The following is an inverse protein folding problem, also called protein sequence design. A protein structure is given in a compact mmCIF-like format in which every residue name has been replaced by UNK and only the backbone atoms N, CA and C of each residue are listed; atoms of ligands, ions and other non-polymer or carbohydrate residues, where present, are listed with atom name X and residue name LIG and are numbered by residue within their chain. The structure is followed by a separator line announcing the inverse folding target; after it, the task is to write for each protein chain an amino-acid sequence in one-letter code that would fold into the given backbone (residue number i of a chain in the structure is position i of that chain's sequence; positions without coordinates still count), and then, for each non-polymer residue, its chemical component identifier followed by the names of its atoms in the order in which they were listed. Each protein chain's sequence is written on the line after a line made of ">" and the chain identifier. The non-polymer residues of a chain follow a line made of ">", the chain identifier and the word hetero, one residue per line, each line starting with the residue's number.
data_IF_855478750417
#
_entry.id   IF_855478750417
#
_cell.length_a   1.000
_cell.length_b   1.000
_cell.length_c   1.000
_cell.angle_alpha   90.00
_cell.angle_beta   90.00
_cell.angle_gamma   90.00
#
_symmetry.space_group_name_H-M   'P 1'
#
loop_
_entity.id
_entity.type
_entity.pdbx_description
1 polymer ?
#
# COMPACT_ATOMS: atom_id res chain seq x y z
N UNK A 1 10.12 -27.77 1.22
CA UNK A 1 10.17 -26.64 2.00
C UNK A 1 9.31 -26.61 2.09
N UNK A 2 8.31 -27.07 1.21
CA UNK A 2 6.96 -26.95 2.09
C UNK A 2 6.41 -27.01 3.35
N UNK A 3 6.63 -28.37 3.38
CA UNK A 3 6.73 -29.06 4.81
C UNK A 3 7.74 -28.36 5.77
N UNK A 4 8.97 -27.91 5.74
CA UNK A 4 9.32 -26.97 6.81
C UNK A 4 8.63 -25.46 6.80
N UNK A 5 7.87 -25.03 6.17
CA UNK A 5 7.02 -23.33 6.38
C UNK A 5 5.68 -23.88 6.98
N UNK A 6 5.11 -25.09 6.43
CA UNK A 6 3.79 -25.58 7.48
C UNK A 6 3.95 -25.79 8.80
N UNK A 7 4.90 -26.33 9.33
CA UNK A 7 5.69 -26.65 10.80
C UNK A 7 5.73 -25.15 11.64
N UNK A 8 6.94 -24.03 10.87
CA UNK A 8 6.38 -22.80 11.30
C UNK A 8 5.31 -22.08 11.02
N UNK A 9 4.73 -22.34 10.31
CA UNK A 9 2.92 -21.84 9.94
C UNK A 9 2.08 -22.49 11.67
N UNK A 10 2.31 -23.86 11.87
CA UNK A 10 1.84 -24.65 13.14
C UNK A 10 2.12 -24.36 14.06
N UNK A 11 3.91 -23.76 14.52
CA UNK A 11 4.17 -23.33 15.39
C UNK A 11 3.73 -21.84 15.96
N UNK A 12 3.50 -21.25 14.48
CA UNK A 12 2.95 -19.79 14.95
C UNK A 12 1.49 -19.22 15.19
N UNK A 13 1.05 -20.36 14.63
CA UNK A 13 -0.66 -20.54 15.27
C UNK A 13 -1.09 -21.11 16.63
N UNK A 14 -0.06 -22.35 17.05
CA UNK A 14 0.00 -22.57 18.71
C UNK A 14 0.25 -21.18 19.80
N UNK A 15 1.88 -20.71 19.17
CA UNK A 15 1.75 -19.80 19.74
C UNK A 15 0.90 -18.29 19.74
N UNK A 16 0.38 -18.25 19.14
CA UNK A 16 -1.20 -17.00 19.39
C UNK A 16 -1.85 -17.52 20.07
N UNK A 17 -2.21 -18.76 20.13
CA UNK A 17 -3.67 -19.44 20.86
C UNK A 17 -2.70 -19.13 22.35
N UNK A 18 -1.43 -19.90 22.85
CA UNK A 18 -1.03 -19.76 24.00
C UNK A 18 -0.33 -18.72 24.64
N UNK A 19 0.43 -17.98 24.26
CA UNK A 19 1.02 -17.06 24.38
C UNK A 19 0.60 -15.49 24.38
N UNK A 20 0.97 -14.26 25.58
CA UNK A 20 0.02 -13.17 25.12
C UNK A 20 0.87 -12.45 24.27
N UNK A 21 0.55 -11.48 23.65
CA UNK A 21 1.57 -10.40 22.74
C UNK A 21 2.49 -9.84 23.12
N UNK A 22 2.97 -9.48 24.37
CA UNK A 22 3.68 -8.83 25.11
C UNK A 22 4.83 -9.86 25.22
N UNK A 23 4.58 -10.90 25.09
CA UNK A 23 5.84 -11.85 25.41
C UNK A 23 6.36 -12.24 23.75
N UNK A 24 5.46 -12.45 23.26
CA UNK A 24 5.57 -12.72 21.58
C UNK A 24 6.59 -11.42 21.35
N UNK A 25 6.25 -10.38 21.18
CA UNK A 25 7.07 -9.38 20.45
C UNK A 25 8.75 -9.33 21.19
N UNK A 26 8.85 -10.02 22.07
CA UNK A 26 10.36 -9.59 23.19
C UNK A 26 10.97 -11.26 22.81
N UNK A 27 10.08 -12.30 22.05
CA UNK A 27 11.08 -13.79 22.16
C UNK A 27 11.57 -13.51 20.54
N UNK A 28 12.84 -13.30 20.66
CA UNK A 28 14.16 -13.69 19.12
C UNK A 28 13.20 -14.71 18.37
N UNK A 29 13.28 -15.74 18.98
CA UNK A 29 12.67 -16.83 17.88
C UNK A 29 11.52 -17.01 17.43
N UNK A 30 10.58 -16.41 18.42
CA UNK A 30 8.98 -15.75 17.58
C UNK A 30 9.53 -14.90 16.41
N UNK A 31 10.04 -13.75 16.91
CA UNK A 31 10.49 -12.74 15.51
C UNK A 31 10.88 -13.65 14.54
N UNK A 32 12.02 -14.40 14.65
CA UNK A 32 12.78 -14.85 13.89
C UNK A 32 11.67 -15.42 12.69
N UNK A 33 10.82 -16.34 13.52
CA UNK A 33 10.25 -17.56 12.63
C UNK A 33 8.73 -16.55 11.63
N UNK A 34 8.78 -15.32 12.32
CA UNK A 34 7.76 -14.48 11.33
C UNK A 34 8.45 -13.83 10.42
N UNK A 35 9.94 -13.26 10.53
CA UNK A 35 10.61 -12.74 9.42
C UNK A 35 11.08 -14.11 8.52
N UNK A 36 11.10 -15.25 8.64
CA UNK A 36 11.58 -16.32 7.96
C UNK A 36 10.46 -16.49 6.72
N UNK A 37 8.98 -16.57 7.88
CA UNK A 37 7.99 -17.13 7.00
C UNK A 37 7.14 -15.52 6.47
N UNK A 38 7.60 -14.27 6.87
CA UNK A 38 7.21 -13.05 5.56
C UNK A 38 8.05 -13.10 4.51
N UNK A 39 9.45 -13.53 4.71
CA UNK A 39 10.38 -13.73 3.61
C UNK A 39 9.96 -14.94 2.55
N UNK A 40 9.25 -16.01 2.86
CA UNK A 40 8.61 -16.79 1.71
C UNK A 40 7.57 -16.67 1.45
N UNK A 41 6.61 -15.98 2.08
CA UNK A 41 5.30 -15.62 1.42
C UNK A 41 5.88 -14.41 0.39
N UNK A 42 6.80 -13.64 0.48
CA UNK A 42 6.85 -12.86 -0.39
C UNK A 42 7.41 -13.40 -1.60
N UNK A 43 7.36 -15.05 -1.63
CA UNK A 43 7.77 -15.50 -2.70
C UNK A 43 7.33 -17.12 -3.64
N UNK A 44 6.51 -16.98 -2.60
CA UNK A 44 6.01 -18.30 -2.74
C UNK A 44 4.02 -18.07 -1.95
N UNK A 45 3.22 -18.53 -3.01
CA UNK A 45 1.64 -18.63 -2.11
C UNK A 45 1.17 -20.24 -3.04
N UNK A 46 1.95 -21.35 -2.52
CA UNK A 46 1.12 -22.59 -2.82
C UNK A 46 0.25 -23.36 -1.42
N UNK A 47 0.71 -22.27 -0.51
CA UNK A 47 -0.14 -22.71 0.90
C UNK A 47 -0.94 -21.79 1.35
N UNK A 48 -2.09 -21.49 0.41
CA UNK A 48 -3.13 -20.60 0.52
C UNK A 48 -3.74 -21.21 1.89
N UNK A 49 -4.55 -21.89 2.09
CA UNK A 49 -4.78 -22.17 3.22
C UNK A 49 -4.32 -21.72 4.45
N UNK A 50 -3.21 -22.35 5.01
CA UNK A 50 -2.50 -22.44 5.64
C UNK A 50 -1.91 -20.80 6.31
N UNK A 51 -1.02 -20.41 5.06
CA UNK A 51 -1.19 -18.63 4.34
C UNK A 51 -2.30 -17.79 5.44
N UNK A 52 -3.40 -18.16 4.79
CA UNK A 52 -4.60 -17.28 5.26
C UNK A 52 -5.13 -17.49 6.88
N UNK A 53 -4.91 -18.95 7.52
CA UNK A 53 -4.68 -18.77 8.68
C UNK A 53 -4.02 -18.23 9.67
N UNK A 54 -2.84 -18.28 8.91
CA UNK A 54 -1.17 -17.15 9.60
C UNK A 54 -1.56 -15.69 9.48
N UNK A 55 -2.57 -14.91 8.42
CA UNK A 55 -2.56 -13.35 8.08
C UNK A 55 -3.16 -12.95 9.62
N UNK A 56 -4.19 -13.68 10.46
CA UNK A 56 -5.04 -12.97 11.37
C UNK A 56 -3.59 -13.01 12.86
N UNK A 57 -2.66 -13.31 12.91
CA UNK A 57 -1.49 -13.58 13.73
C UNK A 57 -0.80 -12.15 13.56
N UNK A 58 -0.51 -12.30 12.04
CA UNK A 58 0.67 -11.35 11.31
C UNK A 58 -0.50 -9.87 11.77
N UNK A 59 -1.36 -9.62 11.64
CA UNK A 59 -2.31 -8.77 11.64
C UNK A 59 -2.06 -8.10 13.37
N UNK A 60 -2.43 -8.59 14.06
CA UNK A 60 -2.81 -9.26 15.40
C UNK A 60 -1.57 -7.95 15.55
N UNK A 61 -0.01 -8.64 15.65
CA UNK A 61 1.53 -8.29 16.11
C UNK A 61 1.40 -7.43 15.43
N UNK A 62 0.83 -6.66 14.03
CA UNK A 62 0.92 -5.65 13.52
C UNK A 62 0.47 -3.98 14.16
N UNK A 63 -0.88 -4.50 14.51
CA UNK A 63 -1.75 -3.89 15.24
C UNK A 63 -0.51 -3.14 17.03
N UNK A 64 -0.09 -4.16 17.54
CA UNK A 64 0.31 -3.93 18.49
C UNK A 64 1.40 -2.92 18.31
N UNK A 65 2.58 -3.46 17.38
CA UNK A 65 3.75 -2.86 16.84
C UNK A 65 3.40 -1.06 16.44
N UNK A 66 2.31 -1.25 15.83
CA UNK A 66 2.03 0.36 15.63
C UNK A 66 1.58 1.12 17.07
N UNK A 67 0.69 0.82 17.46
CA UNK A 67 0.42 1.07 18.83
C UNK A 67 1.46 1.30 20.30
N UNK A 68 2.32 0.51 20.35
CA UNK A 68 3.79 0.73 21.27
C UNK A 68 5.11 1.01 20.35
N UNK A 69 5.90 1.84 20.73
CA UNK A 69 6.84 2.11 20.12
C UNK A 69 7.95 0.91 20.27
N UNK A 70 7.92 -0.11 19.80
CA UNK A 70 8.45 -1.05 20.11
C UNK A 70 9.75 -1.12 19.21
N UNK A 71 11.18 -2.07 19.44
CA UNK A 71 12.40 -2.29 18.99
C UNK A 71 12.25 -2.56 16.89
N UNK A 72 11.76 -3.61 17.02
CA UNK A 72 11.65 -3.74 15.98
C UNK A 72 10.05 -3.60 15.11
N UNK A 73 10.37 -3.00 13.95
CA UNK A 73 9.08 -2.79 13.18
C UNK A 73 8.70 -3.51 12.55
N UNK A 74 7.91 -4.34 13.07
CA UNK A 74 7.63 -5.89 12.34
C UNK A 74 6.34 -5.77 11.43
N UNK A 75 5.62 -4.36 11.30
CA UNK A 75 5.10 -3.82 9.84
C UNK A 75 6.18 -3.72 8.72
N UNK A 76 6.89 -3.24 8.66
CA UNK A 76 7.84 -3.22 7.78
C UNK A 76 8.14 -4.52 7.42
N UNK A 77 8.36 -5.41 8.35
CA UNK A 77 9.22 -7.26 8.07
C UNK A 77 7.83 -7.77 7.22
N UNK A 78 6.87 -7.27 7.86
CA UNK A 78 5.30 -7.96 6.65
C UNK A 78 5.21 -7.45 5.45
N UNK A 79 5.51 -6.20 5.63
CA UNK A 79 5.16 -5.49 3.85
C UNK A 79 4.75 -6.36 2.44
N UNK A 80 6.46 -7.11 2.72
CA UNK A 80 6.42 -7.79 1.41
C UNK A 80 5.82 -8.92 1.45
N UNK A 81 5.42 -9.92 2.27
CA UNK A 81 4.57 -10.53 2.22
C UNK A 81 3.25 -10.42 1.73
N UNK A 82 2.51 -9.48 2.56
CA UNK A 82 1.16 -8.55 2.28
C UNK A 82 1.13 -8.48 0.46
N UNK A 83 2.76 -7.63 -0.17
CA UNK A 83 2.02 -7.45 -1.00
C UNK A 83 1.70 -8.74 -2.41
N UNK A 84 2.66 -9.64 -1.47
CA UNK A 84 2.07 -10.91 -2.44
C UNK A 84 0.88 -11.71 -2.30
N UNK A 85 0.45 -11.49 -1.27
CA UNK A 85 -0.27 -12.37 -0.89
C UNK A 85 -2.10 -11.43 -0.93
N UNK A 86 -1.95 -10.03 -1.08
CA UNK A 86 -3.07 -9.32 -1.29
C UNK A 86 -3.78 -9.00 -2.84
N UNK A 87 -3.08 -10.27 -3.93
CA UNK A 87 -3.69 -10.17 -4.96
C UNK A 87 -4.18 -11.10 -5.28
N UNK A 88 -3.82 -12.40 -3.69
CA UNK A 88 -5.05 -13.78 -4.11
C UNK A 88 -6.38 -13.86 -3.38
N UNK A 89 -7.36 -14.37 -3.83
CA UNK A 89 -8.67 -13.95 -3.47
C UNK A 89 -8.84 -14.62 -1.68
N UNK A 90 -8.19 -15.67 -1.60
CA UNK A 90 -8.52 -15.83 0.14
C UNK A 90 -7.44 -15.20 1.20
N UNK A 91 -5.89 -15.14 0.43
CA UNK A 91 -5.41 -14.01 1.86
C UNK A 91 -5.72 -12.27 1.87
N UNK A 92 -6.37 -12.07 0.42
CA UNK A 92 -6.87 -10.88 0.62
C UNK A 92 -8.32 -10.68 1.57
N UNK A 93 -9.50 -11.87 1.01
CA UNK A 93 -10.21 -11.61 2.34
C UNK A 93 -10.12 -11.69 3.96
N UNK A 94 -9.18 -12.88 3.82
CA UNK A 94 -8.63 -12.78 5.41
C UNK A 94 -7.95 -11.55 5.86
N UNK A 95 -7.24 -10.80 5.05
CA UNK A 95 -6.20 -9.72 5.62
C UNK A 95 -7.30 -8.36 5.55
N UNK A 96 -8.47 -8.08 4.70
CA UNK A 96 -9.54 -7.45 4.81
C UNK A 96 -10.38 -7.54 6.16
N UNK A 97 -10.84 -9.19 6.46
CA UNK A 97 -11.82 -8.92 7.35
C UNK A 97 -10.77 -9.14 9.02
N UNK A 98 -9.66 -9.06 9.13
CA UNK A 98 -8.93 -8.72 10.35
C UNK A 98 -7.97 -7.73 10.76
N UNK A 99 -8.50 -6.38 9.47
CA UNK A 99 -8.08 -5.55 9.84
C UNK A 99 -7.00 -4.71 9.59
N UNK A 100 -6.24 -5.73 8.35
CA UNK A 100 -5.04 -5.21 7.67
C UNK A 100 -5.48 -3.90 6.73
N UNK A 101 -5.98 -3.10 6.75
CA UNK A 101 -6.28 -1.88 5.41
C UNK A 101 -6.39 -0.99 6.97
N UNK A 102 -6.76 -0.89 7.77
CA UNK A 102 -6.54 -0.06 8.66
C UNK A 102 -4.97 -0.09 9.26
N UNK A 103 -4.43 -0.97 9.44
CA UNK A 103 -2.96 -1.05 9.74
C UNK A 103 -1.87 -0.13 8.29
N UNK A 104 -2.33 -0.59 6.96
CA UNK A 104 -1.49 0.05 6.39
C UNK A 104 -1.76 1.33 6.29
N UNK A 105 -3.15 2.13 6.23
CA UNK A 105 -3.38 3.13 6.42
C UNK A 105 -2.60 3.90 7.77
N UNK A 106 -2.74 3.44 9.10
CA UNK A 106 -2.41 3.81 10.41
C UNK A 106 -0.69 3.93 10.02
N UNK A 107 -0.07 3.11 9.10
CA UNK A 107 1.26 3.22 9.21
C UNK A 107 1.31 4.54 7.99
N UNK A 108 1.07 4.14 7.08
CA UNK A 108 1.01 5.08 6.19
C UNK A 108 0.63 6.94 7.07
N UNK A 109 -0.11 7.11 7.79
CA UNK A 109 -0.57 8.54 8.46
C UNK A 109 0.53 8.52 9.30
N UNK A 110 1.26 7.43 9.99
CA UNK A 110 2.11 7.40 10.81
C UNK A 110 3.49 7.69 10.71
N UNK A 111 4.32 7.15 9.34
CA UNK A 111 4.90 7.69 8.46
C UNK A 111 4.67 8.76 8.61
N UNK A 112 3.86 9.74 7.50
CA UNK A 112 3.93 10.35 6.71
C UNK A 112 3.92 11.67 8.33
N UNK A 113 3.26 11.33 9.21
CA UNK A 113 2.96 12.51 10.08
C UNK A 113 4.18 13.21 10.48
N UNK A 114 5.13 11.90 11.28
CA UNK A 114 6.68 12.47 11.60
C UNK A 114 7.76 12.40 10.58
N UNK A 115 7.52 12.68 9.38
CA UNK A 115 8.61 12.93 8.43
C UNK A 115 8.58 14.25 8.46
N UNK A 116 10.18 14.65 9.04
CA UNK A 116 10.52 16.15 9.30
C UNK A 116 10.45 17.24 8.12
N UNK A 117 10.62 16.33 7.12
CA UNK A 117 11.12 17.07 5.70
C UNK A 117 9.96 16.62 4.83
N UNK A 118 8.93 17.46 4.50
CA UNK A 118 7.91 17.69 3.57
C UNK A 118 8.01 18.38 2.19
N UNK A 119 9.34 18.41 1.96
CA UNK A 119 9.70 19.39 0.42
C UNK A 119 10.20 18.25 -0.15
N UNK A 120 10.88 17.11 0.30
CA UNK A 120 11.45 15.95 -0.72
C UNK A 120 11.27 14.64 0.01
N UNK A 121 11.20 13.25 -0.69
CA UNK A 121 10.95 12.12 -0.77
C UNK A 121 12.18 11.63 -1.23
N UNK A 122 13.32 10.79 -0.25
CA UNK A 122 14.57 10.25 -0.65
C UNK A 122 13.65 8.42 -0.72
N UNK A 123 15.32 8.33 -1.41
CA UNK A 123 14.85 6.74 -2.01
C UNK A 123 14.67 5.55 -0.58
N UNK A 124 14.98 6.08 0.53
CA UNK A 124 14.55 4.92 1.64
C UNK A 124 13.20 4.98 1.91
N UNK A 125 12.47 6.63 2.19
CA UNK A 125 11.07 7.20 2.25
C UNK A 125 10.27 6.81 1.12
N UNK A 126 10.88 6.28 -0.16
CA UNK A 126 10.03 5.67 -1.01
C UNK A 126 9.66 4.23 -0.65
N UNK A 127 10.42 3.76 -0.28
CA UNK A 127 10.25 2.27 0.07
C UNK A 127 8.92 2.04 1.06
N UNK A 128 9.31 3.04 1.93
CA UNK A 128 8.62 2.88 3.10
C UNK A 128 6.76 3.52 2.68
N UNK A 129 6.19 4.04 1.99
CA UNK A 129 5.50 4.42 1.24
C UNK A 129 4.81 3.84 0.11
N UNK A 130 5.57 2.94 -0.87
CA UNK A 130 5.20 2.26 -1.99
C UNK A 130 4.64 1.21 -1.68
N UNK A 131 4.88 0.40 -0.63
CA UNK A 131 4.87 -0.87 -0.25
C UNK A 131 3.07 -0.90 0.24
N UNK A 132 2.89 0.00 1.21
CA UNK A 132 1.92 -0.09 2.41
C UNK A 132 0.76 0.60 0.82
N UNK A 133 0.95 1.55 0.27
CA UNK A 133 0.23 2.28 -0.94
C UNK A 133 0.07 1.07 -1.27
N UNK A 134 0.48 -0.03 -1.91
CA UNK A 134 0.52 -0.91 -3.37
C UNK A 134 -0.41 -2.16 -2.61
N UNK A 135 -0.26 -1.97 -0.96
CA UNK A 135 -1.17 -3.49 -1.28
C UNK A 135 -2.59 -2.75 -0.64
N UNK A 136 -2.70 -1.28 -0.64
CA UNK A 136 -4.18 -0.60 -0.48
C UNK A 136 -4.86 -0.86 -1.83
N UNK A 137 -3.70 -0.39 -3.21
CA UNK A 137 -3.84 -0.81 -4.37
C UNK A 137 -4.59 -2.22 -4.72
N UNK A 138 -4.00 -3.39 -4.40
CA UNK A 138 -4.62 -4.39 -4.54
C UNK A 138 -5.92 -4.47 -4.15
N UNK A 139 -6.24 -3.99 -2.97
CA UNK A 139 -7.75 -3.95 -2.16
C UNK A 139 -8.82 -3.48 -3.10
N UNK A 140 -8.55 -2.36 -3.61
CA UNK A 140 -9.35 -0.90 -4.63
C UNK A 140 -9.75 -1.38 -5.26
N UNK A 141 -8.36 -2.32 -5.93
CA UNK A 141 -8.72 -2.45 -8.08
C UNK A 141 -9.74 -3.71 -7.45
N UNK A 142 -9.97 -4.79 -6.18
CA UNK A 142 -10.50 -6.15 -6.42
C UNK A 142 -12.19 -5.83 -5.56
N UNK A 143 -11.75 -4.89 -4.53
CA UNK A 143 -13.04 -4.92 -4.17
C UNK A 143 -13.65 -3.17 -3.86
N UNK A 144 -13.62 -2.34 -4.99
CA UNK A 144 -13.10 -1.13 -4.73
C UNK A 144 -14.87 -0.41 -4.02
N UNK A 145 -15.84 -0.53 -4.88
CA UNK A 145 -16.91 -0.01 -3.97
C UNK A 145 -17.07 -0.49 -2.37
N UNK A 146 -17.38 -1.40 -1.90
CA UNK A 146 -17.32 -1.73 -0.70
C UNK A 146 -16.07 -1.55 0.12
N UNK A 147 -14.55 -1.19 -0.15
CA UNK A 147 -13.66 -0.94 0.19
C UNK A 147 -13.59 1.08 0.97
N UNK A 148 -13.91 1.60 -0.26
CA UNK A 148 -14.23 2.62 -0.45
C UNK A 148 -15.16 3.43 0.78
N UNK A 149 -16.29 2.66 0.62
CA UNK A 149 -17.67 3.28 1.35
C UNK A 149 -17.49 2.82 3.33
N UNK A 150 -16.54 1.62 3.22
CA UNK A 150 -16.69 1.05 4.92
C UNK A 150 -15.30 2.02 5.59
N UNK A 151 -14.40 2.62 4.82
CA UNK A 151 -13.48 3.91 5.36
C UNK A 151 -12.97 4.82 4.59
N UNK A 152 -13.84 5.25 4.12
CA UNK A 152 -14.39 6.68 3.80
C UNK A 152 -13.23 7.64 4.41
N UNK A 153 -13.51 8.03 5.40
CA UNK A 153 -12.23 9.41 6.12
C UNK A 153 -11.40 8.75 6.07
N UNK A 154 -11.01 7.44 6.06
CA UNK A 154 -9.41 6.98 6.87
C UNK A 154 -9.10 7.07 4.87
N UNK A 155 -9.24 6.68 3.97
CA UNK A 155 -8.97 6.10 2.70
C UNK A 155 -8.84 7.94 2.02
N UNK A 156 -9.63 8.91 2.46
CA UNK A 156 -9.45 10.33 1.81
C UNK A 156 -8.47 11.12 3.20
N UNK A 157 -8.18 10.60 3.74
CA UNK A 157 -6.42 10.62 4.81
C UNK A 157 -5.81 10.46 3.41
N UNK A 158 -5.31 9.27 3.50
CA UNK A 158 -4.25 8.94 1.94
C UNK A 158 -4.95 9.82 0.69
N UNK A 159 -5.91 9.68 0.74
CA UNK A 159 -5.88 10.69 -0.84
C UNK A 159 -5.13 12.02 -0.65
N UNK A 160 -5.11 12.75 0.55
CA UNK A 160 -4.48 13.72 1.19
C UNK A 160 -3.15 13.71 1.18
N UNK A 161 -2.69 12.85 1.31
CA UNK A 161 -1.24 12.50 1.85
C UNK A 161 -1.03 12.28 0.15
N UNK A 162 -1.62 11.22 -0.56
CA UNK A 162 -0.92 11.36 -2.25
C UNK A 162 -0.64 12.70 -3.06
N UNK A 163 -2.18 13.55 -2.75
CA UNK A 163 -1.63 15.39 -3.15
C UNK A 163 -0.33 15.53 -2.54
N UNK A 164 0.20 15.52 -1.85
CA UNK A 164 1.40 15.86 -1.38
C UNK A 164 2.39 15.04 -1.61
N UNK A 165 2.28 14.16 -1.85
CA UNK A 165 3.51 13.13 -2.30
C UNK A 165 3.10 13.50 -4.29
N UNK A 166 2.18 13.95 -4.63
CA UNK A 166 2.16 14.17 -6.04
C UNK A 166 2.74 15.86 -6.08
N UNK A 167 2.27 17.00 -5.19
CA UNK A 167 3.52 17.80 -5.32
C UNK A 167 4.68 18.26 -5.31
N UNK A 168 5.29 16.80 -4.80
CA UNK A 168 6.32 16.47 -4.09
C UNK A 168 7.16 16.55 -5.81
N UNK A 169 6.58 15.31 -6.12
CA UNK A 169 7.31 14.56 -7.17
C UNK A 169 6.42 14.85 -8.60
N UNK A 170 5.53 15.27 -8.53
CA UNK A 170 5.23 16.05 -10.08
C UNK A 170 5.99 17.19 -10.99
N UNK A 171 6.27 18.28 -9.87
CA UNK A 171 7.32 18.87 -10.55
C UNK A 171 8.48 18.10 -11.37
N UNK A 172 8.93 17.48 -10.69
CA UNK A 172 10.09 16.43 -10.91
C UNK A 172 10.07 15.94 -12.30
N UNK A 173 9.01 15.40 -13.27
CA UNK A 173 8.46 14.88 -14.48
C UNK A 173 9.51 16.02 -15.46
N UNK A 174 8.75 17.21 -15.44
CA UNK A 174 9.75 17.88 -16.47
C UNK A 174 10.78 18.52 -16.74
N UNK A 175 11.51 18.16 -15.53
CA UNK A 175 12.97 18.45 -15.76
C UNK A 175 14.08 17.24 -16.66
N UNK A 176 14.38 17.98 -17.46
CA UNK A 176 15.54 17.12 -18.23
C UNK A 176 17.21 16.43 -17.40
N UNK A 177 16.87 16.99 -16.29
CA UNK A 177 17.59 16.77 -15.46
C UNK A 177 17.67 16.01 -14.21
N UNK A 178 16.27 15.63 -14.33
CA UNK A 178 16.14 14.63 -13.35
C UNK A 178 15.80 12.95 -13.46
N UNK A 179 17.25 12.48 -13.20
CA UNK A 179 17.30 11.15 -13.10
C UNK A 179 16.95 11.14 -11.73
N UNK A 180 15.10 10.69 -12.07
CA UNK A 180 14.20 10.47 -11.32
C UNK A 180 14.89 8.70 -11.29
N UNK A 181 14.96 8.24 -9.46
CA UNK A 181 15.53 6.88 -9.10
C UNK A 181 14.08 6.53 -9.53
N UNK A 182 14.30 4.89 -10.23
CA UNK A 182 12.75 4.21 -10.81
C UNK A 182 11.59 4.49 -10.13
N UNK A 183 11.81 3.83 -8.75
CA UNK A 183 10.76 3.60 -7.80
C UNK A 183 10.19 5.30 -7.27
N UNK A 184 10.38 6.43 -7.48
CA UNK A 184 10.49 7.66 -7.20
C UNK A 184 9.00 7.94 -8.73
N UNK A 185 9.15 7.80 -9.56
CA UNK A 185 8.33 7.73 -10.59
C UNK A 185 7.49 6.83 -10.39
N UNK A 186 7.59 5.28 -10.37
CA UNK A 186 6.83 4.35 -9.45
C UNK A 186 5.55 4.55 -7.97
N UNK A 187 6.52 5.09 -7.08
CA UNK A 187 5.77 5.68 -6.22
C UNK A 187 4.46 6.72 -6.60
N UNK A 188 4.86 7.81 -7.52
CA UNK A 188 3.95 8.96 -7.74
C UNK A 188 2.92 8.63 -9.19
N UNK A 189 3.37 7.33 -9.70
CA UNK A 189 2.24 6.93 -10.43
C UNK A 189 1.31 6.06 -9.84
N UNK A 190 1.52 5.09 -8.83
CA UNK A 190 1.02 4.62 -7.83
C UNK A 190 0.15 5.42 -6.95
N UNK A 191 0.56 6.22 -6.45
CA UNK A 191 0.35 7.23 -5.81
C UNK A 191 -1.46 8.08 -6.76
N UNK A 192 -0.86 8.38 -7.78
CA UNK A 192 -1.58 9.18 -8.69
C UNK A 192 -3.34 8.22 -9.01
N UNK A 193 -2.68 6.89 -9.30
CA UNK A 193 -3.76 5.66 -9.30
C UNK A 193 -4.49 5.54 -8.45
N UNK A 194 -4.46 5.43 -7.06
CA UNK A 194 -4.60 5.52 -5.89
C UNK A 194 -6.09 6.43 -5.68
N UNK A 195 -5.20 7.80 -6.38
CA UNK A 195 -5.67 8.75 -5.38
C UNK A 195 -7.33 9.02 -6.64
N UNK A 196 -6.83 9.02 -7.81
CA UNK A 196 -7.89 8.43 -8.86
C UNK A 196 -8.92 7.65 -8.81
N UNK A 197 -8.80 6.59 -8.12
CA UNK A 197 -9.58 5.28 -7.79
C UNK A 197 -10.69 5.65 -6.78
N UNK A 198 -10.16 6.30 -5.55
CA UNK A 198 -11.00 7.01 -4.86
C UNK A 198 -11.91 8.19 -5.09
N UNK A 199 -11.45 9.32 -5.77
CA UNK A 199 -11.83 10.41 -6.17
C UNK A 199 -13.38 9.94 -7.12
N UNK A 200 -13.07 8.87 -8.44
CA UNK A 200 -14.22 8.46 -8.85
C UNK A 200 -15.40 7.80 -8.49
N UNK A 201 -14.82 7.02 -7.37
CA UNK A 201 -16.13 6.19 -6.14
C UNK A 201 -16.74 7.49 -5.22
N UNK A 202 -16.04 8.88 -5.16
CA UNK A 202 -16.64 9.14 -4.22
C UNK A 202 -17.96 10.29 -4.53
N UNK A 203 -19.08 10.17 -3.90
CA UNK A 203 -19.80 11.09 -4.59
C UNK A 203 -19.38 11.80 -4.39
N UNK A 204 -20.25 12.87 -5.45
CA UNK A 204 -20.05 14.72 -5.18
C UNK A 204 -20.91 15.59 -4.16
N UNK A 205 -21.32 14.68 -3.51
CA UNK A 205 -22.51 14.89 -2.48
C UNK A 205 -21.45 14.42 -1.29
N UNK A 206 -20.65 13.76 -0.98
CA UNK A 206 -19.99 13.49 0.28
C UNK A 206 -18.81 15.08 0.68
N UNK A 207 -19.23 15.31 1.79
CA UNK A 207 -18.25 16.10 2.52
C UNK A 207 -17.16 16.07 2.54
N UNK A 208 -16.63 15.23 2.32
CA UNK A 208 -15.19 14.72 1.75
C UNK A 208 -14.63 15.19 0.33
N UNK A 209 -16.03 15.54 -0.73
CA UNK A 209 -15.52 15.88 -1.99
C UNK A 209 -14.70 17.24 -2.14
N UNK A 210 -13.56 17.46 -1.88
CA UNK A 210 -13.24 19.09 -1.98
C UNK A 210 -12.74 18.41 -3.93
N UNK A 211 -13.47 20.12 -4.19
CA UNK A 211 -12.77 19.89 -5.61
C UNK A 211 -11.43 20.83 -6.03
N UNK A 212 -10.99 21.14 -4.92
CA UNK A 212 -9.83 21.85 -5.28
C UNK A 212 -8.34 20.42 -4.97
N UNK A 213 -8.71 19.93 -4.06
CA UNK A 213 -7.76 18.49 -4.44
C UNK A 213 -7.94 17.81 -5.35
N UNK A 214 -9.14 17.41 -5.86
CA UNK A 214 -9.43 16.91 -7.17
C UNK A 214 -8.71 17.37 -8.82
N UNK A 215 -9.00 19.01 -8.29
CA UNK A 215 -8.51 19.47 -9.71
C UNK A 215 -6.88 19.23 -9.85
N UNK A 216 -6.30 19.50 -8.79
CA UNK A 216 -4.62 19.10 -8.93
C UNK A 216 -4.30 17.60 -8.45
N UNK A 217 -5.05 16.53 -8.40
CA UNK A 217 -4.63 15.51 -8.42
C UNK A 217 -4.84 15.14 -10.28
N UNK A 218 -6.09 15.42 -10.86
CA UNK A 218 -6.46 14.81 -12.00
C UNK A 218 -5.18 16.17 -13.17
N UNK A 219 -4.69 17.33 -12.23
CA UNK A 219 -3.69 18.15 -13.21
C UNK A 219 -2.36 17.07 -13.27
N UNK A 220 -2.01 17.19 -11.94
CA UNK A 220 -0.68 16.33 -12.43
C UNK A 220 -0.61 15.07 -12.93
N UNK A 221 -1.77 14.22 -12.59
CA UNK A 221 -2.30 12.64 -13.46
C UNK A 221 -1.80 12.81 -15.09
N UNK A 222 -2.42 14.19 -15.59
CA UNK A 222 -2.87 14.36 -16.49
C UNK A 222 -0.98 14.55 -17.24
N UNK A 223 0.13 15.36 -16.01
CA UNK A 223 1.16 15.60 -16.54
C UNK A 223 1.96 14.58 -16.67
N UNK A 224 1.57 13.40 -15.76
CA UNK A 224 2.34 12.32 -15.88
C UNK A 224 2.10 11.33 -16.86
N UNK A 225 0.85 11.29 -17.02
CA UNK A 225 0.45 10.60 -18.48
C UNK A 225 0.86 11.39 -19.92
N UNK A 226 0.37 12.59 -20.33
CA UNK A 226 1.41 13.23 -20.80
C UNK A 226 3.04 13.01 -21.54
N UNK A 227 3.66 12.83 -20.11
CA UNK A 227 5.43 12.77 -20.21
C UNK A 227 5.71 11.63 -21.39
N UNK A 228 6.71 12.61 -22.24
CA UNK A 228 6.84 11.47 -22.98
C UNK A 228 8.42 10.63 -22.60
N UNK A 229 8.51 10.99 -21.38
CA UNK A 229 10.34 9.70 -20.60
C UNK A 229 9.41 8.75 -19.89
N UNK A 230 8.00 8.97 -19.67
CA UNK A 230 7.39 7.70 -19.17
C UNK A 230 6.93 7.35 -20.11
N UNK A 231 6.37 7.23 -21.75
CA UNK A 231 6.05 6.81 -22.47
C UNK A 231 7.03 5.77 -23.15
N UNK A 232 7.86 6.56 -23.14
CA UNK A 232 9.24 5.69 -23.57
C UNK A 232 9.43 4.92 -23.47
N UNK A 233 9.70 4.63 -21.82
CA UNK A 233 9.86 3.66 -21.20
C UNK A 233 8.40 2.02 -21.28
N UNK A 234 7.26 2.56 -21.62
CA UNK A 234 6.36 1.97 -21.55
C UNK A 234 7.17 -0.01 -22.12
N UNK A 235 7.69 -0.22 -22.76
CA UNK A 235 8.45 -1.85 -22.95
C UNK A 235 9.19 -2.28 -22.22
N UNK A 236 9.37 -1.16 -20.80
CA UNK A 236 10.19 -2.05 -19.59
C UNK A 236 9.03 -1.89 -18.30
N UNK A 237 8.31 -1.21 -18.08
CA UNK A 237 7.70 -1.00 -16.81
C UNK A 237 6.23 -1.19 -17.29
N UNK A 238 5.66 -2.48 -17.76
CA UNK A 238 4.39 -3.35 -17.78
C UNK A 238 3.35 -2.55 -16.43
N UNK A 239 4.36 -1.89 -14.81
CA UNK A 239 3.05 -1.12 -14.26
C UNK A 239 2.83 -0.40 -14.20
N UNK A 240 3.69 0.99 -15.13
CA UNK A 240 3.74 2.03 -15.31
C UNK A 240 2.09 1.91 -16.69
N UNK A 241 2.21 0.90 -17.79
CA UNK A 241 1.10 0.76 -18.65
C UNK A 241 0.16 0.65 -18.33
N UNK A 242 -0.10 -0.21 -17.25
CA UNK A 242 -1.43 -0.58 -15.97
C UNK A 242 -1.69 0.90 -15.04
N UNK A 243 -0.93 1.30 -15.28
CA UNK A 243 -1.26 2.62 -14.60
C UNK A 243 -1.91 4.29 -15.41
N UNK A 244 -1.14 3.72 -16.47
CA UNK A 244 -1.51 4.91 -17.75
C UNK A 244 -2.75 4.39 -18.29
N UNK A 245 -3.07 3.12 -18.51
CA UNK A 245 -4.58 2.69 -18.97
C UNK A 245 -5.73 2.58 -18.13
N UNK A 246 -5.25 2.73 -16.92
CA UNK A 246 -6.34 2.61 -15.85
C UNK A 246 -6.70 4.24 -15.81
N UNK A 247 -5.60 4.56 -15.91
CA UNK A 247 -5.53 6.42 -15.72
C UNK A 247 -6.66 6.79 -16.86
N UNK A 248 -6.28 6.75 -18.13
CA UNK A 248 -6.75 6.72 -19.39
C UNK A 248 -8.32 6.63 -19.49
N UNK A 249 -8.67 5.42 -18.91
CA UNK A 249 -9.98 4.57 -18.50
C UNK A 249 -10.54 6.04 -17.54
N UNK A 250 -10.37 6.29 -16.51
CA UNK A 250 -10.58 7.03 -15.22
C UNK A 250 -10.79 8.27 -16.02
N UNK A 251 -10.21 9.25 -17.33
CA UNK A 251 -9.76 10.51 -17.53
C UNK A 251 -10.87 10.49 -18.74
N UNK A 252 -11.08 9.54 -19.40
CA UNK A 252 -11.97 9.73 -20.96
C UNK A 252 -13.09 9.48 -20.10
N UNK A 253 -13.62 8.69 -19.12
CA UNK A 253 -15.09 8.50 -18.63
C UNK A 253 -15.57 9.95 -18.13
N UNK A 254 -15.37 10.73 -18.72
CA UNK A 254 -15.89 12.27 -18.47
C UNK A 254 -16.55 12.24 -17.00
N UNK A 255 -15.74 12.43 -15.96
CA UNK A 255 -16.16 13.33 -14.74
C UNK A 255 -15.49 14.33 -14.50
N UNK A 256 -14.89 15.07 -15.64
CA UNK A 256 -14.25 16.76 -15.79
C UNK A 256 -15.49 17.10 -16.84
N UNK A 257 -16.65 17.10 -16.07
CA UNK A 257 -17.53 18.36 -16.49
C UNK A 257 -18.39 18.87 -15.35
N UNK A 258 -17.13 19.52 -14.49
CA UNK A 258 -17.48 20.02 -12.75
C UNK A 258 -16.79 21.07 -12.75
#
# INVERSE_FOLDING_TARGET
>A
MTETFRYIIEYLVDVKETTPIEKIIKDESILASIRVLSAWFAEESSLEKEISQTIPFLIEICQYCLKDNTEVDLVKIVIPAFLNLTPLDKPREAFITHGGPQIMIDYLMKFWSNKEDHSNISDTEVNDILGPLQILLNIIVSEREKFIIRNEDEIWKIVNIGLQISQILGPKLKSYEYKSNEDQIILLGNTLLFCIFVITNTSPSSNLFDKNVIKKIVHIAKLFYDDQHIISQRDVWKQVEEVILLGEQVLDNNYITI
#
